data_IF_318506278920
#
_entry.id   IF_318506278920
#
_cell.length_a   1.000
_cell.length_b   1.000
_cell.length_c   1.000
_cell.angle_alpha   90.00
_cell.angle_beta   90.00
_cell.angle_gamma   90.00
#
_symmetry.space_group_name_H-M   'P 1'
#
loop_
_entity.id
_entity.type
_entity.pdbx_description
1 polymer ?
#
# COMPACT_ATOMS: atom_id res chain seq x y z
N UNK A 1 50.68 -15.77 -54.37
CA UNK A 1 49.38 -15.82 -54.49
C UNK A 1 48.71 -14.78 -53.42
N UNK A 2 48.93 -12.89 -53.28
CA UNK A 2 48.66 -12.38 -54.15
C UNK A 2 46.70 -12.44 -53.36
N UNK A 3 46.27 -11.19 -52.71
CA UNK A 3 44.83 -10.39 -52.56
C UNK A 3 44.15 -10.74 -52.57
N UNK A 4 43.38 -11.46 -50.97
CA UNK A 4 42.08 -11.73 -50.42
C UNK A 4 41.23 -10.43 -49.83
N UNK A 5 42.19 -9.10 -49.79
CA UNK A 5 41.83 -8.14 -48.65
C UNK A 5 41.02 -7.03 -49.61
N UNK A 6 41.16 -6.77 -51.10
CA UNK A 6 40.69 -5.86 -51.72
C UNK A 6 39.13 -6.39 -51.96
N UNK A 7 38.43 -7.40 -51.46
CA UNK A 7 37.08 -8.00 -51.92
C UNK A 7 36.44 -7.23 -51.28
N UNK A 8 36.48 -7.10 -49.77
CA UNK A 8 35.63 -6.98 -48.74
C UNK A 8 34.88 -4.98 -48.77
N UNK A 9 36.18 -4.22 -49.33
CA UNK A 9 36.11 -2.92 -49.42
C UNK A 9 34.95 -2.45 -50.48
N UNK A 10 34.92 -3.03 -51.34
CA UNK A 10 34.04 -2.89 -52.58
C UNK A 10 32.64 -3.08 -52.16
N UNK A 11 32.29 -4.28 -51.13
CA UNK A 11 30.71 -5.07 -51.09
C UNK A 11 30.33 -3.64 -49.97
N UNK A 12 31.25 -2.96 -48.93
CA UNK A 12 30.80 -1.91 -47.99
C UNK A 12 30.13 -0.26 -48.56
N UNK A 13 31.13 -0.43 -49.76
CA UNK A 13 30.66 1.27 -50.69
C UNK A 13 29.37 1.17 -51.15
N UNK A 14 29.06 -0.40 -51.48
CA UNK A 14 27.97 -0.26 -52.72
C UNK A 14 26.45 -0.22 -51.61
N UNK A 15 26.35 -0.68 -50.12
CA UNK A 15 25.26 -0.37 -49.50
C UNK A 15 25.12 1.13 -48.94
N UNK A 16 26.05 1.75 -48.93
CA UNK A 16 25.84 3.59 -48.88
C UNK A 16 24.45 4.16 -49.76
N UNK A 17 24.86 3.77 -51.08
CA UNK A 17 24.11 4.45 -52.08
C UNK A 17 23.13 3.94 -52.98
N UNK A 18 21.97 3.09 -51.91
CA UNK A 18 20.83 2.63 -52.19
C UNK A 18 19.83 3.09 -51.31
N UNK A 19 20.39 4.35 -50.28
CA UNK A 19 19.27 5.05 -49.83
C UNK A 19 18.98 6.26 -50.24
N UNK A 20 18.71 6.39 -51.44
CA UNK A 20 18.54 7.80 -52.26
C UNK A 20 16.96 7.21 -53.21
N UNK A 21 16.46 6.54 -53.31
CA UNK A 21 15.49 6.19 -54.94
C UNK A 21 14.00 5.54 -54.13
N UNK A 22 13.87 5.74 -52.33
CA UNK A 22 12.49 5.50 -51.90
C UNK A 22 11.81 6.25 -51.71
N UNK A 23 12.17 7.51 -52.22
CA UNK A 23 11.44 8.90 -51.36
C UNK A 23 10.26 9.50 -52.31
N UNK A 24 9.43 8.45 -53.13
CA UNK A 24 8.11 9.22 -54.02
C UNK A 24 7.38 7.97 -54.49
N UNK A 25 6.39 7.37 -53.97
CA UNK A 25 5.00 6.77 -54.77
C UNK A 25 4.13 7.14 -53.60
N UNK A 26 2.94 7.74 -53.66
CA UNK A 26 1.75 7.67 -52.78
C UNK A 26 0.84 6.19 -53.32
N UNK A 27 0.06 6.63 -52.79
CA UNK A 27 -1.43 5.81 -52.51
C UNK A 27 -1.89 5.17 -51.70
N UNK A 28 -3.35 6.15 -51.31
CA UNK A 28 -4.29 5.80 -50.97
C UNK A 28 -4.91 4.11 -51.09
N UNK A 29 -4.90 3.23 -50.00
CA UNK A 29 -5.73 2.66 -50.44
C UNK A 29 -6.41 1.79 -49.10
N UNK A 30 -7.33 2.71 -48.78
CA UNK A 30 -8.43 1.56 -47.50
C UNK A 30 -8.85 0.66 -47.65
N UNK A 31 -8.48 -0.38 -46.63
CA UNK A 31 -8.71 -2.00 -46.66
C UNK A 31 -9.50 -1.38 -45.14
N UNK A 32 -10.89 -2.74 -45.03
CA UNK A 32 -11.39 -2.55 -43.76
C UNK A 32 -10.87 -3.32 -42.93
N UNK A 33 -10.20 -2.83 -41.70
CA UNK A 33 -9.70 -3.47 -40.59
C UNK A 33 -11.48 -3.97 -39.79
N UNK A 34 -11.40 -5.46 -39.82
CA UNK A 34 -12.66 -5.83 -38.68
C UNK A 34 -12.14 -5.77 -37.23
N UNK A 35 -11.70 -5.10 -36.64
CA UNK A 35 -11.33 -4.60 -35.33
C UNK A 35 -12.20 -4.33 -34.56
N UNK A 36 -12.99 -6.04 -33.45
CA UNK A 36 -13.59 -6.48 -32.45
C UNK A 36 -13.29 -5.41 -31.50
N UNK A 37 -14.13 -4.04 -31.70
CA UNK A 37 -13.79 -3.22 -30.44
C UNK A 37 -14.61 -3.88 -29.16
N UNK A 38 -13.91 -4.60 -28.47
CA UNK A 38 -14.93 -4.79 -27.31
C UNK A 38 -14.53 -3.93 -26.54
N UNK A 39 -15.87 -3.31 -25.78
CA UNK A 39 -15.52 -2.27 -24.99
C UNK A 39 -15.05 -2.00 -23.59
N UNK A 40 -14.05 -1.20 -22.79
CA UNK A 40 -13.84 -1.28 -21.67
C UNK A 40 -14.55 -1.50 -21.18
N UNK A 41 -14.92 -2.49 -20.28
CA UNK A 41 -15.78 -3.27 -19.04
C UNK A 41 -15.24 -2.08 -18.14
N UNK A 42 -16.65 -1.37 -17.18
CA UNK A 42 -16.41 -0.44 -16.22
C UNK A 42 -15.95 -1.03 -14.99
N UNK A 43 -14.65 -0.73 -14.59
CA UNK A 43 -14.04 -0.73 -13.44
C UNK A 43 -15.43 -0.56 -12.40
N UNK A 44 -14.66 -1.90 -11.46
CA UNK A 44 -15.96 -1.74 -10.70
C UNK A 44 -15.28 0.15 -9.74
N UNK A 45 -16.59 0.87 -9.63
CA UNK A 45 -16.67 2.23 -8.91
C UNK A 45 -15.96 1.72 -7.52
N UNK A 46 -14.74 2.48 -7.09
CA UNK A 46 -14.38 2.46 -5.57
C UNK A 46 -15.42 3.02 -4.98
N UNK A 47 -15.99 2.04 -3.75
CA UNK A 47 -16.89 2.31 -2.84
C UNK A 47 -16.55 3.50 -2.34
N UNK A 48 -17.37 4.12 -1.87
CA UNK A 48 -17.49 5.26 -1.41
C UNK A 48 -16.78 5.32 -0.13
N UNK A 49 -15.57 6.19 -0.10
CA UNK A 49 -14.91 5.64 1.77
C UNK A 49 -16.10 6.26 2.91
N UNK A 50 -16.28 5.24 3.50
CA UNK A 50 -17.18 5.98 4.74
C UNK A 50 -16.51 5.75 6.23
N UNK A 51 -17.04 6.23 6.94
CA UNK A 51 -16.05 6.97 7.82
C UNK A 51 -15.97 6.10 9.19
N UNK A 52 -15.52 6.35 9.23
CA UNK A 52 -14.68 5.57 10.56
C UNK A 52 -15.95 5.87 12.04
N UNK A 53 -16.36 4.98 12.33
CA UNK A 53 -17.12 5.35 13.93
C UNK A 53 -16.16 5.97 14.63
N UNK A 54 -14.72 5.52 14.91
CA UNK A 54 -13.78 5.63 15.56
C UNK A 54 -13.01 6.98 15.31
N UNK A 55 -12.86 7.96 15.45
CA UNK A 55 -11.76 9.34 15.41
C UNK A 55 -10.08 9.26 15.08
N UNK A 56 -9.87 9.63 14.23
CA UNK A 56 -8.21 9.78 14.25
C UNK A 56 -7.59 10.57 15.81
N UNK A 57 -8.20 11.41 16.24
CA UNK A 57 -7.70 12.03 17.12
C UNK A 57 -7.89 10.96 18.40
N UNK A 58 -8.91 10.03 18.92
CA UNK A 58 -9.05 9.24 19.95
C UNK A 58 -8.40 8.38 19.89
N UNK A 59 -7.08 8.07 18.91
CA UNK A 59 -6.32 7.48 19.07
C UNK A 59 -5.16 7.60 18.88
N UNK A 60 -4.83 9.16 19.14
CA UNK A 60 -4.00 10.51 18.74
C UNK A 60 -3.36 10.28 20.15
N UNK A 61 -1.67 10.32 20.37
CA UNK A 61 -0.89 9.89 21.77
C UNK A 61 -0.35 8.94 22.07
N UNK A 62 0.88 8.70 23.24
CA UNK A 62 1.24 7.75 23.88
C UNK A 62 0.77 6.24 24.25
N UNK A 63 1.53 5.29 23.88
CA UNK A 63 0.94 4.19 23.51
C UNK A 63 2.36 3.08 24.07
N UNK A 64 2.09 2.44 25.17
CA UNK A 64 2.70 1.30 25.53
C UNK A 64 2.25 0.14 24.44
N UNK A 65 3.27 -0.51 24.17
CA UNK A 65 2.95 -1.25 22.63
C UNK A 65 3.65 -3.20 23.03
N UNK A 66 2.65 -3.82 23.09
CA UNK A 66 2.87 -5.61 22.78
C UNK A 66 2.06 -6.22 21.52
N UNK A 67 2.01 -7.90 21.38
CA UNK A 67 1.45 -8.35 21.01
C UNK A 67 1.20 -9.45 21.28
N UNK A 68 -0.39 -10.40 21.58
CA UNK A 68 -0.53 -11.57 21.39
C UNK A 68 -1.41 -12.27 20.73
N UNK A 69 -0.93 -13.68 20.04
CA UNK A 69 -1.22 -14.59 19.58
C UNK A 69 -2.81 -15.19 20.02
N UNK A 70 -2.22 -16.30 21.41
CA UNK A 70 -3.66 -16.18 21.81
C UNK A 70 -4.69 -15.46 23.04
N UNK A 71 -5.83 -15.58 22.65
CA UNK A 71 -6.88 -14.70 23.21
C UNK A 71 -6.50 -14.68 24.92
N UNK A 72 -6.23 -15.58 25.56
CA UNK A 72 -6.20 -15.70 26.73
C UNK A 72 -4.71 -15.25 26.76
N UNK A 73 -4.02 -14.88 26.64
CA UNK A 73 -2.48 -14.02 27.07
C UNK A 73 -3.30 -12.07 26.71
N UNK A 74 -3.97 -12.11 26.61
CA UNK A 74 -4.35 -11.10 26.52
C UNK A 74 -4.36 -9.76 27.47
N UNK A 75 -4.65 -10.02 28.93
CA UNK A 75 -4.61 -9.46 30.21
C UNK A 75 -3.03 -8.99 30.89
N UNK A 76 -2.85 -10.58 30.35
CA UNK A 76 -0.78 -10.36 30.43
C UNK A 76 -0.12 -9.20 29.57
N UNK A 77 -0.41 -9.48 28.21
CA UNK A 77 -0.02 -8.70 27.31
C UNK A 77 0.01 -7.49 27.74
N UNK A 78 -1.52 -6.78 28.06
CA UNK A 78 -2.00 -5.52 28.12
C UNK A 78 -1.20 -4.66 29.49
N UNK A 79 -0.25 -5.61 30.50
CA UNK A 79 0.48 -5.25 31.66
C UNK A 79 1.56 -5.28 31.05
N UNK A 80 2.07 -5.78 30.01
CA UNK A 80 3.30 -5.73 29.59
C UNK A 80 3.37 -4.29 28.27
N UNK A 81 2.61 -4.37 27.69
CA UNK A 81 2.34 -3.21 26.84
C UNK A 81 2.69 -1.96 27.86
N UNK A 82 1.61 -1.79 29.23
CA UNK A 82 1.85 -0.52 30.19
C UNK A 82 3.54 -0.44 30.45
N UNK A 83 4.09 -1.53 30.81
CA UNK A 83 5.05 -1.16 31.49
C UNK A 83 6.71 -0.84 30.34
N UNK A 84 6.08 -0.80 28.68
CA UNK A 84 6.48 -0.18 27.67
C UNK A 84 6.72 1.57 27.76
N UNK A 85 6.02 2.04 28.36
CA UNK A 85 5.42 3.30 28.68
C UNK A 85 6.72 4.04 28.83
N UNK A 86 7.61 3.53 29.02
CA UNK A 86 9.12 4.49 29.05
C UNK A 86 9.54 4.74 28.01
N UNK A 87 9.41 3.77 26.99
CA UNK A 87 9.62 4.44 25.60
C UNK A 87 8.27 3.79 24.96
N UNK A 88 7.19 4.69 24.49
CA UNK A 88 5.84 4.69 24.10
C UNK A 88 6.01 4.84 22.24
N UNK A 89 5.19 3.50 22.01
CA UNK A 89 4.81 4.19 20.39
C UNK A 89 4.37 5.76 20.49
N UNK A 90 4.48 6.21 19.71
CA UNK A 90 3.62 7.30 19.27
C UNK A 90 2.61 7.38 18.15
N UNK A 91 1.45 7.40 18.25
CA UNK A 91 0.78 7.97 17.43
C UNK A 91 0.30 9.31 16.77
N UNK A 92 0.89 9.82 15.75
CA UNK A 92 1.08 11.21 15.58
C UNK A 92 -0.38 11.24 15.27
N UNK A 93 -0.53 12.67 15.11
CA UNK A 93 -1.63 13.44 14.27
C UNK A 93 -1.66 13.66 12.48
N UNK A 94 -1.99 12.78 11.58
CA UNK A 94 -1.81 13.49 10.58
C UNK A 94 -2.11 15.04 10.24
N UNK A 95 -1.18 15.33 9.03
CA UNK A 95 -1.80 16.39 8.44
C UNK A 95 -3.20 16.68 7.28
N UNK A 96 -3.67 15.29 6.97
CA UNK A 96 -4.85 15.63 5.89
C UNK A 96 -6.23 14.72 7.03
N UNK A 97 -5.86 14.84 8.70
CA UNK A 97 -6.46 14.04 9.55
C UNK A 97 -6.69 13.00 9.78
N UNK A 98 -5.69 12.43 9.32
CA UNK A 98 -5.27 11.20 9.59
C UNK A 98 -4.15 10.50 10.88
N UNK A 99 -3.77 9.75 11.05
CA UNK A 99 -2.66 9.18 12.03
C UNK A 99 -1.76 9.17 11.59
N UNK A 100 -0.37 9.04 12.14
CA UNK A 100 1.13 8.74 11.83
C UNK A 100 1.20 7.87 11.94
N UNK A 101 1.37 6.42 11.79
CA UNK A 101 1.98 4.79 12.25
C UNK A 101 2.26 4.23 11.30
N UNK A 102 3.30 3.34 11.52
CA UNK A 102 4.09 2.28 10.52
C UNK A 102 2.85 1.08 10.43
N UNK A 103 3.34 0.75 8.91
CA UNK A 103 2.36 -0.04 8.38
C UNK A 103 3.44 -1.34 8.75
N UNK A 104 3.00 -2.60 8.19
CA UNK A 104 3.35 -4.05 8.73
C UNK A 104 4.84 -3.77 8.14
N UNK A 105 5.95 -4.24 8.66
CA UNK A 105 7.22 -4.06 8.14
C UNK A 105 7.99 -3.08 7.42
N UNK A 106 7.01 -1.70 7.93
CA UNK A 106 7.89 -0.45 7.31
C UNK A 106 8.69 0.12 8.32
N UNK A 107 9.48 0.75 8.01
CA UNK A 107 10.47 1.11 9.26
C UNK A 107 10.12 2.60 8.90
N UNK A 108 9.67 3.23 8.34
CA UNK A 108 9.51 4.43 8.23
C UNK A 108 7.82 4.85 8.79
N UNK A 109 7.21 5.93 9.48
CA UNK A 109 6.04 6.12 10.13
C UNK A 109 5.35 6.63 8.86
N UNK A 110 4.18 6.82 8.01
CA UNK A 110 3.19 7.33 7.55
C UNK A 110 1.93 7.83 7.85
N UNK A 111 1.46 9.05 7.13
CA UNK A 111 -0.52 9.31 7.44
C UNK A 111 -0.84 7.80 7.12
N UNK A 112 -2.06 7.58 7.92
CA UNK A 112 -3.24 6.52 7.58
C UNK A 112 -4.53 6.86 7.71
N UNK A 113 -5.60 6.82 7.34
CA UNK A 113 -6.83 6.71 7.08
C UNK A 113 -7.76 5.66 8.49
N UNK A 114 -8.59 6.72 9.32
CA UNK A 114 -9.18 5.53 9.48
C UNK A 114 -10.56 5.34 8.77
N UNK A 115 -10.56 4.43 8.37
CA UNK A 115 -11.87 3.68 7.52
C UNK A 115 -13.15 2.60 8.47
N UNK A 116 -14.07 3.58 8.11
CA UNK A 116 -15.49 2.03 8.54
C UNK A 116 -15.53 1.47 7.33
N UNK A 117 -16.68 0.51 7.75
CA UNK A 117 -17.00 -0.92 6.65
C UNK A 117 -18.42 -0.93 7.16
N UNK A 118 -19.14 -1.44 6.28
CA UNK A 118 -20.83 -1.38 5.72
C UNK A 118 -21.33 -2.51 7.16
N UNK A 119 -20.18 -3.57 7.45
CA UNK A 119 -20.64 -4.39 8.70
C UNK A 119 -20.05 -3.64 10.15
N UNK A 120 -20.00 -2.73 10.27
CA UNK A 120 -19.65 -1.86 11.75
C UNK A 120 -17.99 -1.99 12.44
N UNK A 121 -17.58 -2.57 10.89
CA UNK A 121 -15.87 -2.77 11.62
C UNK A 121 -15.24 -1.34 11.54
N UNK A 122 -13.93 -0.98 11.83
CA UNK A 122 -13.09 0.42 11.67
C UNK A 122 -11.72 -0.78 11.34
N UNK A 123 -10.86 0.34 10.78
CA UNK A 123 -9.47 0.01 9.95
C UNK A 123 -8.86 1.01 9.99
N UNK A 124 -7.38 1.09 10.33
CA UNK A 124 -6.42 2.16 10.05
C UNK A 124 -5.49 1.59 8.51
N UNK A 125 -5.16 2.52 7.66
CA UNK A 125 -4.24 1.91 6.72
C UNK A 125 -4.67 3.04 5.34
N UNK A 126 -3.78 2.73 4.40
CA UNK A 126 -3.47 4.06 3.31
C UNK A 126 -4.89 4.17 2.71
N UNK A 127 -5.03 5.60 2.20
CA UNK A 127 -6.00 5.68 1.57
C UNK A 127 -6.89 4.71 0.35
N UNK A 128 -7.79 4.34 0.67
CA UNK A 128 -8.64 3.62 -0.38
C UNK A 128 -9.28 2.74 0.10
N UNK A 129 -10.20 1.94 0.07
CA UNK A 129 -11.62 1.34 0.70
C UNK A 129 -10.95 0.50 2.12
N UNK A 130 -11.86 0.34 2.94
CA UNK A 130 -11.66 -0.61 3.92
C UNK A 130 -11.77 -1.63 3.98
N UNK A 131 -11.13 -2.26 4.38
CA UNK A 131 -10.21 -3.68 4.46
C UNK A 131 -9.34 -4.33 3.13
N UNK A 132 -8.58 -3.17 2.88
CA UNK A 132 -7.61 -3.54 2.11
C UNK A 132 -6.19 -4.00 2.58
N UNK A 133 -5.62 -5.42 2.27
CA UNK A 133 -4.74 -5.91 2.60
C UNK A 133 -3.46 -5.22 3.59
N UNK A 134 -3.27 -3.86 3.39
CA UNK A 134 -2.43 -2.70 4.01
C UNK A 134 -3.03 -2.45 5.33
N UNK A 135 -4.40 -2.75 5.53
CA UNK A 135 -5.10 -2.07 6.47
C UNK A 135 -4.92 -3.65 7.82
N UNK A 136 -5.35 -2.92 9.01
CA UNK A 136 -5.46 -3.73 10.17
C UNK A 136 -6.64 -2.94 11.04
N UNK A 137 -7.41 -4.04 10.87
CA UNK A 137 -8.95 -4.18 11.81
C UNK A 137 -8.61 -3.13 13.03
N UNK A 138 -9.56 -2.67 13.53
CA UNK A 138 -9.40 -2.84 15.25
C UNK A 138 -10.28 -3.22 15.36
N UNK A 139 -9.69 -4.34 16.51
CA UNK A 139 -10.66 -5.49 16.84
C UNK A 139 -11.31 -4.83 18.04
N UNK A 140 -10.89 -4.29 18.66
CA UNK A 140 -11.51 -3.46 19.88
C UNK A 140 -10.73 -2.09 20.60
N UNK A 141 -11.84 -0.87 20.43
CA UNK A 141 -10.73 -0.10 21.49
C UNK A 141 -12.02 0.35 22.45
N UNK A 142 -11.27 0.80 23.47
CA UNK A 142 -12.49 1.44 24.86
C UNK A 142 -11.96 2.86 25.09
N UNK A 143 -11.06 3.53 24.53
CA UNK A 143 -10.65 4.62 24.73
C UNK A 143 -9.34 4.37 25.64
N UNK A 144 -8.85 3.32 26.15
CA UNK A 144 -7.70 2.96 27.14
C UNK A 144 -6.66 2.10 26.32
N UNK A 145 -7.63 1.22 26.02
CA UNK A 145 -6.76 0.01 25.13
C UNK A 145 -6.78 -0.20 23.62
N UNK A 146 -6.32 -0.41 22.67
CA UNK A 146 -6.81 -0.08 21.40
C UNK A 146 -6.14 -1.76 21.08
N UNK A 147 -7.08 -2.44 20.00
CA UNK A 147 -6.32 -3.99 19.58
C UNK A 147 -6.37 -3.68 18.31
N UNK A 148 -5.62 -4.46 17.55
CA UNK A 148 -5.57 -4.13 16.36
C UNK A 148 -4.97 -5.02 15.45
N UNK A 149 -5.59 -5.92 14.28
CA UNK A 149 -4.84 -6.85 13.40
C UNK A 149 -4.73 -7.15 12.64
N UNK A 150 -3.14 -7.01 11.73
CA UNK A 150 -3.33 -6.68 10.37
C UNK A 150 -4.37 -7.54 9.77
N UNK A 151 -4.90 -7.28 8.30
CA UNK A 151 -5.77 -8.09 7.31
C UNK A 151 -5.12 -8.96 6.39
N UNK A 152 -3.57 -8.56 6.09
CA UNK A 152 -2.25 -9.38 5.42
C UNK A 152 -2.30 -10.40 6.15
N UNK A 153 -2.56 -11.69 5.33
CA UNK A 153 -2.24 -13.09 6.70
C UNK A 153 -1.06 -13.52 7.08
N UNK A 154 -0.07 -12.99 6.40
CA UNK A 154 1.18 -13.58 6.60
C UNK A 154 1.14 -12.10 8.27
N UNK A 155 1.21 -10.94 8.08
CA UNK A 155 1.20 -10.01 9.09
C UNK A 155 0.65 -10.74 10.10
N UNK A 156 -0.75 -10.52 9.63
CA UNK A 156 -1.59 -10.93 10.89
C UNK A 156 -0.99 -12.38 11.61
N UNK A 157 -0.49 -13.54 10.69
CA UNK A 157 0.03 -14.92 11.77
C UNK A 157 2.01 -14.25 12.25
N UNK A 158 2.40 -13.44 12.08
CA UNK A 158 3.91 -13.16 12.78
C UNK A 158 3.61 -12.29 13.80
N UNK A 159 2.72 -10.93 13.78
CA UNK A 159 2.33 -9.84 14.63
C UNK A 159 1.32 -10.33 15.79
N UNK A 160 0.33 -11.20 14.96
CA UNK A 160 -1.06 -11.29 15.93
C UNK A 160 -1.59 -9.87 16.23
N UNK A 161 -2.29 -10.23 17.49
CA UNK A 161 -2.90 -8.88 17.89
C UNK A 161 -1.90 -7.79 18.52
N UNK A 162 -2.22 -6.69 17.76
CA UNK A 162 -1.43 -5.43 18.36
C UNK A 162 -1.97 -5.05 19.46
N UNK A 163 -1.51 -5.06 20.83
CA UNK A 163 -2.15 -4.46 21.65
C UNK A 163 -1.64 -2.76 22.18
N UNK A 164 -2.52 -1.73 22.07
CA UNK A 164 -1.57 -0.42 22.33
C UNK A 164 -2.67 0.02 23.71
N UNK A 165 -1.40 0.36 25.33
CA UNK A 165 -2.23 0.28 25.87
C UNK A 165 -2.07 2.04 26.71
N UNK A 166 -2.76 3.09 26.83
CA UNK A 166 -2.82 4.60 26.48
C UNK A 166 -1.63 5.06 28.05
N UNK A 167 -0.43 5.58 27.63
CA UNK A 167 0.77 5.83 28.66
C UNK A 167 0.14 7.24 29.39
N UNK A 168 0.13 7.24 30.75
CA UNK A 168 0.17 8.20 31.38
C UNK A 168 0.81 9.79 31.32
N UNK A 169 0.13 10.34 30.99
CA UNK A 169 0.75 12.06 31.13
C UNK A 169 2.02 12.42 31.25
N UNK A 170 2.93 12.80 30.83
CA UNK A 170 4.06 12.91 31.13
C UNK A 170 3.77 13.68 32.32
N UNK A 171 3.98 13.72 34.10
CA UNK A 171 3.97 14.61 35.26
C UNK A 171 5.36 15.74 34.50
#
# INVERSE_FOLDING_TARGET
>A
MISSRNARTVANLAIASALAILLGACGSMSLPSLSSSSAPEPEPGVAPEMPATIRADEIVGRWGLASFQNPNDRARTEAAARGQCKQPYVIGAGASGGVVMHLADQATPQELRLKGSPSGKNYIGPPGPAGGEQDREIVSFDGRVLVTRFIEKDAAVRYGNMVYVRCAPRA
#
